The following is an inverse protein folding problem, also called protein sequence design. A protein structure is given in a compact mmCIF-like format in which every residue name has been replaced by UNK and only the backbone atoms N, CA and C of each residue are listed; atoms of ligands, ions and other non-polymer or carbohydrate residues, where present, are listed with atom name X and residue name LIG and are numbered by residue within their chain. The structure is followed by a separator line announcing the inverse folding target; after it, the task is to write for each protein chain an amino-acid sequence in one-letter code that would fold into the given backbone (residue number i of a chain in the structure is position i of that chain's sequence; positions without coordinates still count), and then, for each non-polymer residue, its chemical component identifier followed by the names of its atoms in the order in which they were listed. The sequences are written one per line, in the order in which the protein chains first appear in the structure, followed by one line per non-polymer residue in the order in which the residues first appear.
data_IF_555301614956
#
_entry.id   IF_555301614956
#
_cell.length_a   1.000
_cell.length_b   1.000
_cell.length_c   1.000
_cell.angle_alpha   90.00
_cell.angle_beta   90.00
_cell.angle_gamma   90.00
#
_symmetry.space_group_name_H-M   'P 1'
#
loop_
_entity.id
_entity.type
_entity.pdbx_description
1 polymer ?
#
# COMPACT_ATOMS: atom_id res chain seq x y z
N UNK A 1 -2.50 14.53 6.55
CA UNK A 1 -2.70 13.64 5.74
C UNK A 1 -2.70 13.60 4.62
N UNK A 2 -2.37 12.30 3.98
CA UNK A 2 -1.09 12.18 2.69
C UNK A 2 -2.71 11.93 1.26
N UNK A 3 -2.85 12.42 0.75
CA UNK A 3 -4.08 12.79 -0.34
C UNK A 3 -3.86 11.14 -0.93
N UNK A 4 -2.57 10.87 -1.35
CA UNK A 4 -2.35 9.44 -2.00
C UNK A 4 -3.03 8.35 -0.89
N UNK A 5 -2.37 8.44 0.07
CA UNK A 5 -3.20 7.13 0.80
C UNK A 5 -4.91 7.16 1.06
N UNK A 6 -5.10 8.45 0.96
CA UNK A 6 -6.74 8.45 1.01
C UNK A 6 -7.13 7.81 -0.36
N UNK A 7 -6.60 7.93 -1.60
CA UNK A 7 -7.07 7.25 -2.85
C UNK A 7 -6.50 6.00 -2.64
N UNK A 8 -5.28 5.36 -2.17
CA UNK A 8 -5.34 3.51 -2.21
C UNK A 8 -6.21 3.03 -1.08
N UNK A 9 -6.32 3.68 -0.24
CA UNK A 9 -7.56 3.00 0.66
C UNK A 9 -8.98 3.14 0.34
N UNK A 10 -9.42 4.13 -0.46
CA UNK A 10 -10.93 4.07 -0.96
C UNK A 10 -11.06 2.99 -2.46
N UNK A 11 -9.10 2.87 -3.18
CA UNK A 11 -9.62 1.61 -4.00
C UNK A 11 -9.37 0.75 -3.38
N UNK A 12 -8.84 0.10 -2.44
CA UNK A 12 -8.74 -1.12 -1.83
C UNK A 12 -10.42 -1.47 -1.27
N UNK A 13 -10.94 -0.34 -0.40
CA UNK A 13 -11.92 -0.57 0.15
C UNK A 13 -13.42 -0.53 -0.52
N UNK A 14 -13.20 -0.24 -2.18
CA UNK A 14 -14.26 -0.73 -3.41
C UNK A 14 -13.85 -1.69 -3.81
N UNK A 15 -12.76 -2.18 -4.50
CA UNK A 15 -12.61 -3.72 -3.71
C UNK A 15 -13.18 -4.66 -2.89
N UNK A 16 -13.47 -4.43 -1.85
CA UNK A 16 -13.99 -5.13 -0.76
C UNK A 16 -12.65 -6.04 0.20
N UNK A 17 -11.76 -5.14 0.03
CA UNK A 17 -10.38 -5.81 0.94
C UNK A 17 -10.16 -4.86 1.95
N UNK A 18 -9.86 -5.58 2.73
CA UNK A 18 -9.41 -4.88 4.45
C UNK A 18 -8.11 -4.08 4.32
N UNK A 19 -8.07 -3.26 4.30
CA UNK A 19 -7.40 -2.25 4.83
C UNK A 19 -6.90 -1.78 5.99
N UNK A 20 -5.27 -1.92 6.18
CA UNK A 20 -4.99 -2.15 7.39
C UNK A 20 -4.07 -0.76 7.46
N UNK A 21 -4.44 0.63 7.99
CA UNK A 21 -3.55 1.78 7.74
C UNK A 21 -2.86 1.96 8.80
N UNK A 22 -1.23 1.97 8.83
CA UNK A 22 -0.40 1.76 9.62
C UNK A 22 0.79 3.28 9.56
N UNK A 23 0.38 3.80 10.24
CA UNK A 23 1.57 5.01 10.75
C UNK A 23 1.99 5.23 10.67
N UNK A 24 3.37 4.37 10.10
CA UNK A 24 4.84 4.64 9.92
C UNK A 24 5.07 6.47 9.85
N UNK A 25 4.54 7.59 10.17
CA UNK A 25 5.14 8.61 9.85
C UNK A 25 5.63 9.25 11.53
N UNK A 26 5.14 8.88 12.69
CA UNK A 26 5.33 9.14 13.90
C UNK A 26 6.26 8.14 14.29
N UNK A 27 6.09 6.96 14.09
CA UNK A 27 6.79 5.60 14.64
C UNK A 27 8.53 5.47 14.01
N UNK A 28 9.80 5.88 14.85
CA UNK A 28 10.79 5.54 13.73
C UNK A 28 11.23 4.26 13.98
N UNK A 29 10.68 3.33 14.89
CA UNK A 29 10.76 1.89 14.36
C UNK A 29 10.22 1.12 13.22
N UNK A 30 8.62 1.98 13.40
CA UNK A 30 7.62 1.42 12.76
C UNK A 30 8.27 1.56 10.61
N UNK A 31 8.89 3.14 10.85
CA UNK A 31 9.32 3.65 9.73
C UNK A 31 10.85 2.68 9.46
N UNK A 32 11.44 2.54 9.89
CA UNK A 32 12.50 1.13 9.63
C UNK A 32 12.19 -0.01 9.67
N UNK A 33 11.18 -0.42 9.80
CA UNK A 33 10.43 -1.81 9.12
C UNK A 33 9.74 -1.64 7.89
N UNK A 34 9.33 -0.53 7.91
CA UNK A 34 8.28 -0.11 6.06
C UNK A 34 9.82 0.24 5.88
N UNK A 35 10.58 0.43 6.05
CA UNK A 35 11.96 0.73 4.91
C UNK A 35 12.63 -0.71 4.82
N UNK A 36 12.89 -1.73 5.54
CA UNK A 36 13.18 -2.64 5.48
C UNK A 36 12.48 -3.77 4.24
N UNK A 37 10.94 -3.42 4.45
CA UNK A 37 10.05 -4.19 3.92
C UNK A 37 9.80 -3.72 2.40
N UNK A 38 10.43 -2.34 2.20
CA UNK A 38 9.60 -1.33 0.95
C UNK A 38 11.17 -1.77 0.56
N UNK A 39 11.94 -2.61 0.93
CA UNK A 39 13.55 -2.56 -0.02
C UNK A 39 14.72 -1.67 -0.28
N UNK A 40 14.27 -0.56 1.00
CA UNK A 40 14.83 0.33 0.92
C UNK A 40 14.23 1.53 0.38
N UNK A 41 13.10 1.66 0.19
CA UNK A 41 12.10 2.95 -0.42
C UNK A 41 11.69 3.67 0.65
N UNK A 42 12.01 5.02 0.86
CA UNK A 42 11.43 6.30 1.52
C UNK A 42 10.10 6.65 1.37
N UNK A 43 9.81 6.50 -0.05
CA UNK A 43 8.50 7.62 -0.62
C UNK A 43 7.27 6.99 0.36
N UNK A 44 6.19 7.72 0.19
CA UNK A 44 5.09 7.38 0.93
C UNK A 44 3.77 6.92 -0.19
N UNK A 45 2.74 6.76 -0.41
CA UNK A 45 2.69 5.64 0.50
C UNK A 45 3.40 4.84 0.05
N UNK A 46 3.33 3.99 0.62
CA UNK A 46 3.88 2.05 0.79
C UNK A 46 2.81 0.99 0.48
N UNK A 47 2.38 0.85 0.04
CA UNK A 47 1.45 -0.63 0.04
C UNK A 47 1.83 -1.81 -0.21
N UNK A 48 1.38 -2.84 0.65
CA UNK A 48 1.64 -4.35 0.65
C UNK A 48 0.14 -4.44 0.55
N UNK A 49 -0.03 -5.80 -0.12
CA UNK A 49 -1.09 -6.47 -0.02
C UNK A 49 -0.58 -8.27 0.32
N UNK A 50 -1.08 -8.48 1.49
CA UNK A 50 -0.26 -9.52 1.98
C UNK A 50 1.23 -9.47 1.95
N UNK A 51 2.21 -10.62 1.96
CA UNK A 51 3.45 -10.64 1.52
C UNK A 51 4.64 -10.02 0.46
N UNK A 52 3.02 -9.54 -0.62
CA UNK A 52 3.81 -8.83 -1.80
C UNK A 52 3.79 -7.00 -1.43
N UNK A 53 4.70 -6.80 -1.64
CA UNK A 53 5.41 -5.02 -1.42
C UNK A 53 4.92 -4.44 -3.41
N UNK A 54 3.93 -3.40 -3.61
CA UNK A 54 3.04 -2.87 -4.24
C UNK A 54 3.73 -1.88 -4.60
N UNK A 55 3.98 -0.76 -3.51
CA UNK A 55 4.82 0.13 -4.17
C UNK A 55 4.25 1.48 -3.49
N UNK A 56 3.96 2.15 -4.61
CA UNK A 56 3.18 3.52 -4.82
C UNK A 56 1.58 3.45 -4.55
N UNK A 57 1.17 4.76 -4.91
CA UNK A 57 -0.33 4.78 -5.40
C UNK A 57 -0.22 4.47 -6.84
N UNK A 58 0.72 5.16 -7.72
CA UNK A 58 0.75 4.48 -8.74
C UNK A 58 0.89 3.61 -8.91
N UNK A 59 1.73 2.54 -8.99
CA UNK A 59 1.72 1.07 -8.82
C UNK A 59 0.68 0.23 -8.46
N UNK A 60 -0.34 1.12 -7.29
CA UNK A 60 -1.79 -0.13 -6.66
C UNK A 60 -2.70 0.42 -8.46
N UNK A 61 -2.84 1.37 -8.73
CA UNK A 61 -3.51 1.84 -9.67
C UNK A 61 -3.46 1.01 -10.79
N UNK A 62 -2.24 0.78 -11.42
CA UNK A 62 -1.60 -0.02 -12.12
C UNK A 62 -1.68 -1.14 -12.17
N UNK A 63 -1.53 -1.86 -10.68
CA UNK A 63 -2.38 -3.32 -10.77
C UNK A 63 -3.47 -3.16 -10.69
N UNK A 64 -4.28 -2.37 -10.35
CA UNK A 64 -5.70 -2.18 -10.98
C UNK A 64 -6.39 -2.11 -12.57
N UNK A 65 -5.18 -1.37 -13.27
CA UNK A 65 -5.73 -1.10 -14.63
C UNK A 65 -5.10 -1.90 -15.27
N UNK A 66 -4.57 -3.02 -14.92
CA UNK A 66 -4.30 -4.53 -15.58
C UNK A 66 -5.15 -5.16 -14.67
N UNK A 67 -6.23 -5.02 -13.99
CA UNK A 67 -7.22 -6.48 -13.81
C UNK A 67 -5.91 -7.26 -12.94
N UNK A 68 -4.96 -6.57 -12.26
CA UNK A 68 -4.47 -7.61 -11.11
C UNK A 68 -4.46 -7.87 -9.78
N UNK A 69 -4.97 -6.39 -9.20
CA UNK A 69 -5.00 -6.41 -8.19
C UNK A 69 -6.52 -7.02 -7.40
N UNK A 70 -7.30 -7.46 -8.12
CA UNK A 70 -8.60 -8.20 -7.54
C UNK A 70 -7.90 -10.00 -6.96
N UNK A 71 -7.32 -10.43 -8.13
CA UNK A 71 -6.66 -12.17 -7.52
C UNK A 71 -5.93 -11.95 -6.31
N UNK A 72 -4.81 -10.51 -6.08
CA UNK A 72 -4.00 -10.15 -5.54
C UNK A 72 -4.69 -9.99 -3.82
N UNK A 73 -6.07 -9.35 -3.75
CA UNK A 73 -6.74 -9.35 -2.77
C UNK A 73 -8.00 -10.76 -2.54
N UNK A 74 -8.15 -11.52 -3.45
CA UNK A 74 -8.86 -12.63 -3.06
C UNK A 74 -8.01 -13.58 -2.90
N UNK A 75 -6.41 -13.56 -3.03
CA UNK A 75 -5.60 -14.65 -3.01
C UNK A 75 -5.24 -15.26 -1.59
#
# INVERSE_FOLDING_TARGET
LCPYCIRAISLLKKKGAQVREICAAFDQEMRKEMIARSNGARTYPQIFVGDAHIGGCDELYALEEAGKLDPLLNG
#
